data_IF_204780911736
#
_entry.id   IF_204780911736
#
_cell.length_a   1.000
_cell.length_b   1.000
_cell.length_c   1.000
_cell.angle_alpha   90.00
_cell.angle_beta   90.00
_cell.angle_gamma   90.00
#
_symmetry.space_group_name_H-M   'P 1'
#
loop_
_entity.id
_entity.type
_entity.pdbx_description
1 polymer ?
#
# COMPACT_ATOMS: atom_id res chain seq x y z
N UNK A 1 25.03 15.69 13.47
CA UNK A 1 23.89 16.09 13.74
C UNK A 1 22.43 15.75 13.26
N UNK A 2 22.07 14.99 13.35
CA UNK A 2 20.57 14.36 12.64
C UNK A 2 19.36 14.88 13.35
N UNK A 3 18.92 15.43 14.44
CA UNK A 3 18.09 15.33 15.46
C UNK A 3 17.51 16.74 15.01
N UNK A 4 18.00 17.96 14.94
CA UNK A 4 17.43 19.13 14.40
C UNK A 4 16.67 19.08 12.51
N UNK A 5 17.26 18.51 12.32
CA UNK A 5 15.84 18.51 10.54
C UNK A 5 14.93 17.58 10.93
N UNK A 6 15.41 16.31 11.94
CA UNK A 6 14.00 15.15 12.23
C UNK A 6 12.98 16.24 12.68
N UNK A 7 13.53 16.72 13.80
CA UNK A 7 12.50 17.70 14.49
C UNK A 7 11.51 19.10 13.48
N UNK A 8 12.38 19.19 12.34
CA UNK A 8 11.64 20.43 11.00
C UNK A 8 10.79 19.79 10.74
N UNK A 9 10.41 18.25 10.44
CA UNK A 9 9.79 17.49 9.72
C UNK A 9 8.58 17.56 10.71
N UNK A 10 8.14 17.43 11.67
CA UNK A 10 7.02 17.17 12.81
C UNK A 10 6.59 18.42 13.05
N UNK A 11 7.49 19.34 13.20
CA UNK A 11 6.91 21.44 13.67
C UNK A 11 6.15 21.62 11.72
N UNK A 12 6.73 20.93 10.65
CA UNK A 12 6.49 21.28 9.16
C UNK A 12 4.90 20.69 9.12
N UNK A 13 5.07 19.69 9.57
CA UNK A 13 3.65 18.95 9.57
C UNK A 13 2.52 19.49 10.77
N UNK A 14 2.99 19.57 11.65
CA UNK A 14 1.97 20.34 12.56
C UNK A 14 2.18 21.51 11.96
N UNK A 15 2.41 22.47 11.65
CA UNK A 15 1.95 23.90 10.67
C UNK A 15 1.02 23.91 9.64
N UNK A 16 1.55 22.68 9.21
CA UNK A 16 0.46 22.61 7.57
C UNK A 16 -0.66 22.24 8.15
N UNK A 17 -1.08 21.29 9.33
CA UNK A 17 -2.39 21.00 9.42
C UNK A 17 -3.03 22.15 10.17
N UNK A 18 -2.04 22.87 11.07
CA UNK A 18 -2.58 23.98 11.83
C UNK A 18 -3.26 25.05 10.75
N UNK A 19 -2.05 25.37 9.68
CA UNK A 19 -2.53 26.71 8.51
C UNK A 19 -3.49 26.53 7.69
N UNK A 20 -3.78 24.79 7.95
CA UNK A 20 -4.82 24.19 6.71
C UNK A 20 -6.37 24.93 6.64
N UNK A 21 -6.94 25.46 5.83
CA UNK A 21 -8.24 26.12 6.12
C UNK A 21 -8.94 25.39 5.28
N UNK A 22 -10.20 24.34 5.46
CA UNK A 22 -11.21 23.39 5.27
C UNK A 22 -12.24 24.18 4.33
N UNK A 23 -12.05 24.07 2.72
CA UNK A 23 -12.90 24.86 1.94
C UNK A 23 -14.49 23.69 1.78
N UNK A 24 -15.25 24.35 2.00
CA UNK A 24 -16.40 23.70 1.20
C UNK A 24 -16.63 23.16 -0.22
N UNK A 25 -16.45 22.18 0.04
CA UNK A 25 -17.23 21.70 -2.12
C UNK A 25 -18.46 20.87 -1.80
N UNK A 26 -18.50 20.61 -3.09
CA UNK A 26 -20.22 19.94 -3.32
C UNK A 26 -19.88 19.06 -4.91
N UNK A 27 -20.42 17.85 -4.97
CA UNK A 27 -19.82 16.65 -6.09
C UNK A 27 -21.58 16.05 -6.23
N UNK A 28 -21.59 16.02 -7.48
CA UNK A 28 -22.80 15.05 -7.89
C UNK A 28 -22.46 13.60 -7.66
N UNK A 29 -23.32 12.79 -6.87
CA UNK A 29 -23.49 11.61 -6.42
C UNK A 29 -24.54 10.62 -7.28
N UNK A 30 -23.92 9.51 -8.63
CA UNK A 30 -25.21 8.59 -8.94
C UNK A 30 -25.12 7.37 -8.41
N UNK A 31 -26.17 6.70 -7.99
CA UNK A 31 -25.80 5.38 -7.79
C UNK A 31 -26.64 4.57 -8.52
N UNK A 32 -26.70 3.60 -8.61
CA UNK A 32 -27.98 2.50 -9.72
C UNK A 32 -27.44 0.93 -8.77
N UNK A 33 -28.76 0.87 -8.50
CA UNK A 33 -28.78 -0.47 -7.53
C UNK A 33 -29.45 -1.64 -8.82
N UNK A 34 -28.87 -2.85 -9.19
CA UNK A 34 -29.28 -3.88 -9.91
C UNK A 34 -29.15 -5.04 -8.79
N UNK A 35 -29.79 -5.89 -8.65
CA UNK A 35 -29.67 -7.57 -8.61
C UNK A 35 -28.69 -7.18 -6.92
N UNK A 36 -29.60 -6.91 -5.84
CA UNK A 36 -28.59 -6.16 -4.74
C UNK A 36 -27.29 -5.94 -4.96
N UNK A 37 -26.66 -5.48 -6.11
CA UNK A 37 -25.01 -4.71 -6.54
C UNK A 37 -25.80 -3.10 -6.43
N UNK A 38 -25.09 -2.08 -5.72
CA UNK A 38 -25.14 -1.02 -5.92
C UNK A 38 -23.87 -0.27 -6.47
N UNK A 39 -24.21 0.09 -7.73
CA UNK A 39 -22.98 0.77 -8.39
C UNK A 39 -22.88 2.24 -8.43
N UNK A 40 -21.67 3.02 -7.81
CA UNK A 40 -21.49 4.29 -7.62
C UNK A 40 -20.95 4.63 -8.84
N UNK A 41 -21.23 5.44 -9.21
CA UNK A 41 -20.53 6.76 -10.29
C UNK A 41 -19.73 7.96 -9.94
N UNK A 42 -18.36 7.94 -10.07
CA UNK A 42 -17.84 9.06 -9.48
C UNK A 42 -17.87 10.12 -10.53
N UNK A 43 -18.33 11.30 -10.85
CA UNK A 43 -18.56 12.17 -11.23
C UNK A 43 -17.06 12.96 -12.12
N UNK A 44 -17.00 13.11 -13.22
CA UNK A 44 -15.44 13.46 -14.19
C UNK A 44 -15.61 14.83 -13.76
N UNK A 45 -16.33 15.57 -13.08
CA UNK A 45 -15.30 17.35 -12.63
C UNK A 45 -15.02 17.09 -11.37
N UNK A 46 -15.11 15.56 -10.80
CA UNK A 46 -14.48 15.51 -9.32
C UNK A 46 -15.69 16.22 -8.45
N UNK A 47 -15.02 17.44 -8.52
CA UNK A 47 -15.89 18.59 -6.69
C UNK A 47 -16.31 19.49 -7.57
N UNK A 48 -17.28 20.75 -7.16
CA UNK A 48 -17.18 22.05 -6.95
C UNK A 48 -16.60 22.91 -5.81
N UNK A 49 -16.42 24.20 -5.84
CA UNK A 49 -15.94 25.10 -4.85
C UNK A 49 -17.06 25.94 -4.81
N UNK A 50 -18.00 26.04 -5.63
CA UNK A 50 -19.28 27.00 -5.64
C UNK A 50 -20.33 25.82 -5.19
N UNK A 51 -21.23 26.45 -4.82
CA UNK A 51 -22.57 25.31 -4.57
C UNK A 51 -23.57 25.76 -5.66
N UNK A 52 -23.96 27.26 -5.69
CA UNK A 52 -24.35 27.77 -7.29
C UNK A 52 -24.26 27.04 -8.00
N UNK A 53 -22.74 26.89 -8.55
CA UNK A 53 -22.39 26.19 -9.76
C UNK A 53 -22.90 24.83 -10.09
N UNK A 54 -22.64 24.22 -8.72
CA UNK A 54 -22.66 22.37 -8.59
C UNK A 54 -24.46 22.13 -8.71
N UNK A 55 -25.16 23.31 -7.84
CA UNK A 55 -26.57 23.11 -8.27
C UNK A 55 -27.23 23.17 -9.43
N UNK A 56 -26.71 24.34 -10.32
CA UNK A 56 -27.23 24.70 -11.52
C UNK A 56 -27.20 22.78 -12.60
N UNK A 57 -26.09 22.45 -12.22
CA UNK A 57 -25.82 21.34 -13.16
C UNK A 57 -26.50 20.21 -12.41
N UNK A 58 -26.98 19.96 -11.45
CA UNK A 58 -27.80 18.95 -10.49
C UNK A 58 -28.97 19.04 -11.19
N UNK A 59 -29.82 20.03 -11.40
CA UNK A 59 -30.93 20.59 -11.80
C UNK A 59 -31.22 20.26 -13.23
N UNK A 60 -30.13 20.13 -13.85
CA UNK A 60 -29.65 19.92 -15.46
C UNK A 60 -30.08 17.81 -15.64
N UNK A 61 -29.18 17.82 -14.84
CA UNK A 61 -29.05 16.49 -14.38
C UNK A 61 -30.64 16.00 -13.94
N UNK A 62 -31.64 16.46 -13.36
CA UNK A 62 -32.43 15.95 -11.97
C UNK A 62 -33.58 16.09 -13.96
N UNK A 63 -33.77 16.77 -14.48
CA UNK A 63 -34.51 17.38 -15.62
C UNK A 63 -34.35 16.64 -16.26
N UNK A 64 -33.31 16.17 -16.87
CA UNK A 64 -33.50 14.74 -17.67
C UNK A 64 -32.40 13.19 -17.19
N UNK A 65 -32.81 12.61 -16.28
CA UNK A 65 -32.28 11.37 -15.54
C UNK A 65 -31.93 10.43 -16.30
N UNK A 66 -32.14 10.33 -17.55
CA UNK A 66 -31.72 8.95 -18.23
C UNK A 66 -30.10 9.12 -18.44
N UNK A 67 -29.83 8.24 -17.63
CA UNK A 67 -28.16 7.93 -18.07
C UNK A 67 -28.08 7.03 -19.29
N UNK A 68 -27.02 7.11 -20.21
CA UNK A 68 -27.01 6.74 -21.15
C UNK A 68 -25.30 5.91 -21.06
N UNK A 69 -24.67 4.86 -21.45
CA UNK A 69 -23.67 3.96 -21.31
C UNK A 69 -22.60 4.53 -22.49
N UNK A 70 -22.12 5.58 -22.35
CA UNK A 70 -21.21 5.98 -23.75
C UNK A 70 -20.04 5.32 -23.97
N UNK A 71 -19.08 4.83 -22.69
CA UNK A 71 -17.99 3.90 -22.86
C UNK A 71 -18.12 2.64 -21.83
N UNK A 72 -17.31 1.36 -22.45
CA UNK A 72 -16.60 0.61 -21.23
C UNK A 72 -15.94 -0.09 -21.78
N UNK A 73 -14.87 0.20 -20.60
CA UNK A 73 -13.67 -0.31 -21.05
C UNK A 73 -13.09 -1.57 -20.24
N UNK A 74 -12.45 -2.41 -20.22
CA UNK A 74 -12.11 -3.57 -19.57
C UNK A 74 -10.48 -4.02 -19.57
N UNK A 75 -9.68 -3.84 -19.08
CA UNK A 75 -8.55 -3.96 -18.96
C UNK A 75 -7.47 -4.87 -17.76
N UNK A 76 -7.19 -5.97 -18.12
CA UNK A 76 -6.36 -7.02 -17.41
C UNK A 76 -5.70 -5.89 -16.37
N UNK A 77 -5.57 -5.95 -15.00
CA UNK A 77 -4.56 -5.66 -13.89
C UNK A 77 -4.08 -6.32 -13.57
N UNK A 78 -2.83 -6.23 -12.80
CA UNK A 78 -1.92 -6.90 -12.11
C UNK A 78 -1.56 -6.16 -10.71
N UNK A 79 -1.76 -6.94 -9.52
CA UNK A 79 -1.18 -6.73 -8.18
C UNK A 79 0.09 -6.94 -8.03
N UNK A 80 0.73 -6.58 -8.23
CA UNK A 80 2.29 -6.87 -7.95
C UNK A 80 3.28 -7.43 -6.94
N UNK A 81 3.68 -8.54 -6.87
CA UNK A 81 4.71 -8.82 -5.20
C UNK A 81 5.33 -8.12 -4.69
N UNK A 82 5.58 -7.40 -3.88
CA UNK A 82 6.83 -7.23 -2.76
C UNK A 82 7.62 -7.26 -3.57
N UNK A 83 8.67 -6.59 -3.09
CA UNK A 83 10.64 -6.77 -3.29
C UNK A 83 10.94 -7.38 -2.01
N UNK A 84 12.07 -7.72 -2.21
CA UNK A 84 12.79 -7.65 -0.80
C UNK A 84 12.65 -7.20 0.63
N UNK A 85 13.06 -7.43 1.37
CA UNK A 85 12.73 -6.31 3.01
C UNK A 85 13.50 -5.55 2.98
N UNK A 86 13.55 -4.13 2.77
CA UNK A 86 14.39 -3.38 3.65
C UNK A 86 14.68 -2.91 5.19
N UNK A 87 15.52 -2.60 5.05
CA UNK A 87 15.83 -1.64 7.15
C UNK A 87 14.24 -0.99 7.12
N UNK A 88 14.07 -0.04 6.02
CA UNK A 88 13.31 1.32 5.97
C UNK A 88 12.23 0.65 6.13
N UNK A 89 11.72 -0.65 5.09
CA UNK A 89 10.07 -0.71 4.95
C UNK A 89 9.79 -1.74 5.96
N UNK A 90 10.64 -2.45 6.91
CA UNK A 90 10.37 -3.60 7.84
C UNK A 90 10.14 -2.60 9.05
N UNK A 91 10.95 -1.19 9.18
CA UNK A 91 10.37 -0.28 10.31
C UNK A 91 9.57 0.40 10.17
N UNK A 92 8.67 0.84 8.77
CA UNK A 92 7.41 1.02 8.90
C UNK A 92 6.55 0.23 9.03
N UNK A 93 6.64 -1.39 8.16
CA UNK A 93 5.82 -2.40 8.18
C UNK A 93 5.24 -2.11 9.91
N UNK A 94 6.46 -2.41 11.02
CA UNK A 94 6.03 -3.05 12.09
C UNK A 94 5.50 -1.81 12.92
N UNK A 95 6.15 -0.52 12.63
CA UNK A 95 4.88 0.61 13.09
C UNK A 95 3.91 0.23 12.89
N UNK A 96 3.37 0.20 11.34
CA UNK A 96 1.84 0.33 10.71
C UNK A 96 1.23 -0.68 11.63
N UNK A 97 1.83 -2.30 11.58
CA UNK A 97 0.79 -3.50 11.55
C UNK A 97 0.99 -3.62 12.57
N UNK A 98 2.46 -4.05 13.61
CA UNK A 98 2.54 -4.52 14.54
C UNK A 98 2.47 -3.42 15.60
N UNK A 99 2.61 -1.96 15.44
CA UNK A 99 2.75 -0.89 16.70
C UNK A 99 3.79 -0.73 17.89
N UNK A 100 5.11 -1.39 16.35
CA UNK A 100 6.64 -1.10 17.15
C UNK A 100 7.14 -0.05 16.72
N UNK A 101 7.67 0.70 18.10
CA UNK A 101 8.77 1.49 17.87
C UNK A 101 9.92 1.12 17.06
N UNK A 102 10.92 1.89 16.44
CA UNK A 102 11.80 1.94 15.43
C UNK A 102 12.81 0.69 16.41
N UNK A 103 13.37 1.48 17.56
CA UNK A 103 14.78 0.46 18.41
C UNK A 103 14.07 -0.49 18.54
N UNK A 104 12.70 -0.53 19.11
CA UNK A 104 12.24 -2.27 19.36
C UNK A 104 12.44 -2.88 18.49
N UNK A 105 12.01 -2.36 17.14
CA UNK A 105 11.85 -3.54 16.13
C UNK A 105 13.22 -3.48 15.92
N UNK A 106 14.32 -2.70 15.82
CA UNK A 106 15.90 -3.43 15.43
C UNK A 106 16.25 -4.45 16.19
N UNK A 107 16.17 -4.01 17.81
CA UNK A 107 16.73 -4.82 18.69
C UNK A 107 15.65 -6.06 18.82
N UNK A 108 14.54 -6.15 17.92
CA UNK A 108 13.75 -7.66 18.12
C UNK A 108 14.53 -8.55 17.15
N UNK A 109 14.69 -7.34 15.81
CA UNK A 109 15.68 -8.02 14.47
C UNK A 109 17.12 -8.62 15.05
N UNK A 110 18.14 -7.61 15.59
CA UNK A 110 18.87 -8.59 15.54
C UNK A 110 19.53 -9.48 16.83
N UNK A 111 18.30 -9.65 17.22
CA UNK A 111 18.32 -10.72 18.29
C UNK A 111 17.48 -12.21 17.69
N UNK A 112 17.06 -11.99 16.60
CA UNK A 112 16.53 -12.90 15.97
C UNK A 112 17.79 -13.22 14.94
N UNK A 113 18.51 -11.90 14.65
CA UNK A 113 19.66 -12.37 13.51
C UNK A 113 20.62 -13.43 14.08
N UNK A 114 20.93 -12.74 15.30
CA UNK A 114 22.19 -13.86 15.83
C UNK A 114 21.56 -15.07 16.52
N UNK A 115 20.75 -15.15 16.55
CA UNK A 115 19.84 -16.97 16.55
C UNK A 115 19.72 -17.50 15.20
N UNK A 116 20.15 -16.62 14.14
CA UNK A 116 19.99 -17.35 13.02
C UNK A 116 18.45 -17.83 12.27
N UNK A 117 17.68 -16.99 12.72
CA UNK A 117 16.50 -16.97 12.39
C UNK A 117 16.18 -16.23 10.75
N UNK A 118 17.28 -14.67 10.66
CA UNK A 118 16.65 -13.87 9.70
C UNK A 118 18.13 -13.74 9.16
N UNK A 119 18.20 -13.21 7.69
CA UNK A 119 19.64 -12.19 7.28
C UNK A 119 19.96 -10.96 8.37
N UNK A 120 21.08 -10.64 8.07
CA UNK A 120 21.08 -9.35 8.72
C UNK A 120 20.53 -8.41 8.31
N UNK A 121 19.54 -8.00 9.68
CA UNK A 121 18.64 -6.69 8.98
C UNK A 121 18.70 -5.16 9.20
N UNK A 122 20.24 -4.86 8.62
CA UNK A 122 20.38 -4.21 8.73
C UNK A 122 21.34 -3.54 6.98
N UNK A 123 20.40 -3.14 6.16
CA UNK A 123 20.47 -2.93 5.05
C UNK A 123 19.33 -2.75 3.97
N UNK A 124 19.88 -2.08 2.90
CA UNK A 124 18.64 -1.27 1.61
C UNK A 124 19.25 -2.09 0.57
N UNK A 125 19.53 -3.16 0.62
CA UNK A 125 19.35 -4.08 -0.48
C UNK A 125 17.65 -4.77 -0.61
N UNK A 126 17.37 -4.39 -1.96
CA UNK A 126 15.79 -5.40 -2.11
C UNK A 126 15.91 -6.00 -3.03
N UNK A 127 16.89 -6.57 -3.50
CA UNK A 127 17.32 -7.97 -4.74
C UNK A 127 18.10 -9.48 -3.66
N UNK A 128 17.10 -10.08 -4.38
CA UNK A 128 18.12 -11.54 -3.98
C UNK A 128 19.02 -11.97 -4.99
N UNK A 129 20.44 -12.26 -4.43
CA UNK A 129 21.48 -12.48 -5.73
C UNK A 129 20.97 -13.44 -6.58
N UNK A 130 21.07 -13.73 -7.33
CA UNK A 130 20.82 -14.95 -8.81
C UNK A 130 21.03 -15.83 -8.14
N UNK A 131 21.68 -15.98 -7.38
CA UNK A 131 22.34 -18.04 -6.59
C UNK A 131 21.88 -17.79 -5.61
N UNK A 132 20.75 -17.30 -5.24
CA UNK A 132 20.63 -17.40 -3.66
C UNK A 132 18.79 -18.76 -3.23
N UNK A 133 19.76 -19.34 -2.61
CA UNK A 133 18.73 -20.46 -2.67
C UNK A 133 17.12 -20.10 -1.94
N UNK A 134 16.49 -19.96 -2.44
CA UNK A 134 14.78 -19.69 -1.84
C UNK A 134 14.45 -21.01 -1.28
N UNK A 135 14.33 -22.45 -2.13
CA UNK A 135 14.13 -23.59 -1.94
C UNK A 135 14.02 -24.24 -0.41
N UNK A 136 15.30 -24.17 0.14
CA UNK A 136 15.61 -24.70 1.26
C UNK A 136 14.78 -23.46 2.35
N UNK A 137 14.51 -22.79 2.19
CA UNK A 137 14.00 -22.00 3.23
C UNK A 137 12.22 -21.64 3.12
N UNK A 138 12.01 -21.93 1.96
CA UNK A 138 10.32 -22.78 1.64
C UNK A 138 9.85 -24.07 2.08
N UNK A 139 11.00 -24.97 2.38
CA UNK A 139 11.05 -26.33 2.75
C UNK A 139 11.08 -26.00 4.38
N UNK A 140 11.74 -25.69 4.94
CA UNK A 140 11.81 -24.96 6.12
C UNK A 140 10.50 -24.24 6.86
N UNK A 141 10.03 -23.72 5.91
CA UNK A 141 8.16 -23.09 6.04
C UNK A 141 7.15 -23.79 5.79
N UNK A 142 7.26 -24.65 5.30
CA UNK A 142 5.94 -25.91 4.80
C UNK A 142 5.76 -26.68 6.14
N UNK A 143 6.06 -26.90 7.46
CA UNK A 143 5.35 -27.67 8.30
C UNK A 143 4.73 -26.32 9.27
N UNK A 144 4.76 -25.08 9.00
CA UNK A 144 4.41 -24.12 10.29
C UNK A 144 2.44 -24.07 9.63
N UNK A 145 2.09 -24.08 10.86
CA UNK A 145 0.47 -23.86 11.17
C UNK A 145 0.38 -23.22 10.28
N UNK A 146 0.42 -21.63 10.08
CA UNK A 146 0.01 -20.73 9.21
C UNK A 146 0.36 -20.46 8.09
N UNK A 147 1.59 -20.84 7.80
CA UNK A 147 2.29 -20.23 6.77
C UNK A 147 2.61 -21.79 5.61
N UNK A 148 2.82 -22.79 6.00
CA UNK A 148 2.65 -23.76 5.46
C UNK A 148 1.90 -24.27 4.51
N UNK A 149 0.75 -24.24 4.36
CA UNK A 149 0.24 -24.15 2.91
C UNK A 149 0.29 -23.73 2.07
N UNK A 150 0.60 -21.81 2.07
CA UNK A 150 1.77 -20.95 1.09
C UNK A 150 2.62 -22.14 0.90
N UNK A 151 3.45 -21.95 1.64
CA UNK A 151 5.00 -22.67 1.45
C UNK A 151 4.75 -23.83 0.57
N UNK A 152 4.35 -24.60 0.76
CA UNK A 152 3.61 -25.40 0.12
C UNK A 152 3.61 -25.47 -1.69
N UNK A 153 2.42 -24.92 -1.70
CA UNK A 153 2.10 -24.14 -3.10
C UNK A 153 3.16 -23.73 -3.95
N UNK A 154 4.18 -22.78 -3.25
CA UNK A 154 5.50 -22.53 -4.02
C UNK A 154 6.03 -23.04 -4.11
N UNK A 155 6.44 -24.65 -3.64
CA UNK A 155 7.08 -25.71 -3.92
C UNK A 155 6.43 -26.59 -4.99
N UNK A 156 5.49 -26.58 -5.13
CA UNK A 156 4.39 -27.50 -5.94
C UNK A 156 4.21 -26.88 -7.49
N UNK A 157 4.79 -25.52 -7.72
CA UNK A 157 4.98 -25.38 -9.13
C UNK A 157 4.40 -23.93 -8.78
N UNK A 158 3.67 -22.98 -7.66
CA UNK A 158 3.43 -21.69 -8.18
C UNK A 158 4.17 -20.24 -7.64
N UNK A 159 5.69 -21.37 -7.15
CA UNK A 159 6.80 -20.34 -7.00
C UNK A 159 7.41 -19.33 -8.64
N UNK A 160 7.35 -18.57 -8.12
CA UNK A 160 8.47 -17.37 -9.15
C UNK A 160 9.41 -16.27 -8.83
N UNK A 161 10.26 -16.40 -9.34
CA UNK A 161 11.56 -15.43 -8.52
C UNK A 161 11.12 -14.41 -8.37
N UNK A 162 11.76 -14.04 -7.37
CA UNK A 162 10.85 -12.63 -6.62
C UNK A 162 11.04 -11.52 -6.92
N UNK A 163 10.69 -10.32 -7.26
CA UNK A 163 11.13 -9.06 -8.00
C UNK A 163 12.28 -8.64 -7.10
N UNK A 164 13.25 -7.72 -8.29
CA UNK A 164 14.25 -7.44 -7.70
C UNK A 164 13.76 -5.66 -7.75
N UNK A 165 14.56 -4.58 -6.76
CA UNK A 165 14.02 -3.76 -7.09
C UNK A 165 15.36 -3.29 -7.11
N UNK A 166 15.52 -1.75 -6.81
CA UNK A 166 16.67 -0.67 -7.06
C UNK A 166 17.89 -0.39 -6.42
N UNK A 167 17.88 -1.26 -5.38
CA UNK A 167 18.72 -0.78 -4.52
C UNK A 167 19.99 -2.13 -4.01
N UNK A 168 21.00 -2.44 -4.06
CA UNK A 168 22.30 -2.82 -3.58
C UNK A 168 23.05 -2.53 -2.93
N UNK A 169 23.30 -2.95 -1.85
CA UNK A 169 24.60 -2.39 -0.77
C UNK A 169 26.25 -3.07 -1.30
N UNK A 170 26.10 -3.75 -2.24
CA UNK A 170 26.92 -4.14 -2.83
C UNK A 170 27.57 -3.58 -4.07
#
# INVERSE_FOLDING_TARGET
>A
PCQFPTLGFVVEQYLKVERFVPEPFWSIAVTHKKDDVTARFTWKRNRLFCRWSCIILYELCFSNPLACVTHVDSRPTSKWKPVPLTTVEMLKMAGRFLKMPSDVTMAVAEGLYNKGFISYPRTETDQFSANFALRPILEKLAPHSTLGSYAQRLLHGEFKTPRKGKNNDN
#
